data_IF_891288295090
#
_entry.id   IF_891288295090
#
_cell.length_a   1.000
_cell.length_b   1.000
_cell.length_c   1.000
_cell.angle_alpha   90.00
_cell.angle_beta   90.00
_cell.angle_gamma   90.00
#
_symmetry.space_group_name_H-M   'P 1'
#
loop_
_entity.id
_entity.type
_entity.pdbx_description
1 polymer ?
#
# COMPACT_ATOMS: atom_id res chain seq x y z
N UNK A 1 23.65 43.21 73.72
CA UNK A 1 23.38 41.68 73.26
C UNK A 1 23.15 41.61 72.23
N UNK A 2 23.57 42.24 70.93
CA UNK A 2 23.43 41.85 69.81
C UNK A 2 24.63 41.53 68.61
N UNK A 3 24.87 40.54 67.97
CA UNK A 3 25.45 40.14 66.67
C UNK A 3 24.57 39.68 65.74
N UNK A 4 24.55 40.12 64.79
CA UNK A 4 23.77 39.54 63.22
C UNK A 4 25.18 39.22 62.49
N UNK A 5 25.09 37.98 61.93
CA UNK A 5 25.92 38.18 61.27
C UNK A 5 25.80 38.01 59.88
N UNK A 6 26.28 38.92 58.81
CA UNK A 6 25.72 38.77 57.40
C UNK A 6 26.11 37.83 56.56
N UNK A 7 25.50 36.69 55.78
CA UNK A 7 25.70 35.96 54.95
C UNK A 7 25.44 36.21 53.76
N UNK A 8 26.33 36.28 52.84
CA UNK A 8 26.37 36.38 51.34
C UNK A 8 25.73 35.37 50.71
N UNK A 9 24.65 35.68 49.95
CA UNK A 9 24.13 34.48 49.22
C UNK A 9 25.08 34.38 47.95
N UNK A 10 25.07 33.65 47.01
CA UNK A 10 25.86 33.21 45.78
C UNK A 10 24.61 32.53 45.59
N UNK A 11 25.03 33.15 43.79
CA UNK A 11 23.76 32.88 42.90
C UNK A 11 23.57 31.33 42.30
N UNK A 12 22.53 30.88 42.96
CA UNK A 12 22.10 29.39 41.55
C UNK A 12 22.68 29.46 40.01
N UNK A 13 22.88 28.00 40.17
CA UNK A 13 23.32 28.52 38.98
C UNK A 13 21.74 27.99 37.58
N UNK A 14 21.52 28.61 36.73
CA UNK A 14 20.69 28.48 35.85
C UNK A 14 21.11 26.69 34.87
N UNK A 15 19.85 25.95 35.32
CA UNK A 15 19.88 24.74 34.18
C UNK A 15 20.35 24.89 33.07
N UNK A 16 21.49 24.39 32.42
CA UNK A 16 22.07 24.06 31.11
C UNK A 16 21.44 22.68 30.34
N UNK A 17 21.37 22.11 31.17
CA UNK A 17 20.66 20.69 30.59
C UNK A 17 19.33 20.48 29.94
N UNK A 18 18.60 21.32 30.56
CA UNK A 18 16.97 21.83 29.74
C UNK A 18 17.25 22.32 28.10
N UNK A 19 18.10 23.70 28.30
CA UNK A 19 17.98 23.84 27.01
C UNK A 19 18.58 23.33 25.81
N UNK A 20 19.94 22.53 26.32
CA UNK A 20 20.32 20.93 25.46
C UNK A 20 19.49 20.19 25.15
N UNK A 21 18.85 19.63 25.67
CA UNK A 21 17.72 18.47 25.36
C UNK A 21 16.63 18.62 24.67
N UNK A 22 16.44 20.16 24.68
CA UNK A 22 15.06 21.19 24.01
C UNK A 22 15.42 21.28 22.47
N UNK A 23 17.18 21.57 22.12
CA UNK A 23 17.57 21.95 21.09
C UNK A 23 17.51 20.69 20.24
N UNK A 24 18.33 19.64 21.05
CA UNK A 24 18.10 18.20 20.42
C UNK A 24 16.91 17.68 20.01
N UNK A 25 16.26 17.87 20.42
CA UNK A 25 15.08 17.30 19.91
C UNK A 25 14.05 18.14 18.79
N UNK A 26 14.30 19.59 18.65
CA UNK A 26 14.10 20.71 17.55
C UNK A 26 14.88 20.07 16.93
N UNK A 27 16.22 20.00 17.15
CA UNK A 27 17.15 19.43 15.81
C UNK A 27 16.55 17.86 14.88
N UNK A 28 16.31 17.05 15.39
CA UNK A 28 15.37 16.03 15.26
C UNK A 28 14.39 16.13 14.62
N UNK A 29 13.34 16.65 14.91
CA UNK A 29 12.58 17.09 14.19
C UNK A 29 12.15 18.08 13.08
N UNK A 30 13.32 19.11 13.04
CA UNK A 30 13.66 19.74 11.75
C UNK A 30 14.15 18.58 10.76
N UNK A 31 15.10 17.41 10.79
CA UNK A 31 15.60 16.12 10.38
C UNK A 31 14.67 15.51 9.85
N UNK A 32 13.58 15.36 10.92
CA UNK A 32 12.12 14.56 10.18
C UNK A 32 11.33 15.33 9.02
N UNK A 33 11.45 16.80 9.45
CA UNK A 33 10.24 17.35 8.74
C UNK A 33 11.03 17.61 7.15
N UNK A 34 12.95 17.62 7.08
CA UNK A 34 13.00 17.70 5.84
C UNK A 34 13.34 16.49 5.17
N UNK A 35 13.56 15.48 5.86
CA UNK A 35 13.48 14.07 5.49
C UNK A 35 12.32 13.57 4.46
N UNK A 36 11.06 14.22 5.43
CA UNK A 36 9.46 13.66 4.91
C UNK A 36 9.25 14.63 3.83
N UNK A 37 9.47 15.76 3.39
CA UNK A 37 9.32 16.58 2.34
C UNK A 37 10.55 15.87 0.98
N UNK A 38 11.57 15.24 1.52
CA UNK A 38 12.69 14.80 0.39
C UNK A 38 11.70 13.33 0.02
N UNK A 39 11.39 12.92 0.16
CA UNK A 39 10.72 11.82 0.53
C UNK A 39 9.68 11.74 -0.56
N UNK A 40 8.47 12.78 -0.15
CA UNK A 40 7.72 13.38 -0.78
C UNK A 40 7.69 13.72 -2.26
N UNK A 41 8.89 13.98 -2.10
CA UNK A 41 8.87 14.84 -3.73
C UNK A 41 9.94 13.33 -5.05
N UNK A 42 10.70 12.83 -4.33
CA UNK A 42 10.89 11.28 -4.46
C UNK A 42 10.23 10.44 -5.19
N UNK A 43 8.78 10.34 -4.06
CA UNK A 43 7.85 9.89 -4.14
C UNK A 43 7.08 10.12 -5.93
N UNK A 44 6.99 11.33 -5.91
CA UNK A 44 6.58 12.34 -6.63
C UNK A 44 7.00 11.80 -8.08
N UNK A 45 8.25 12.16 -8.37
CA UNK A 45 9.09 11.71 -9.53
C UNK A 45 9.47 10.30 -9.79
N UNK A 46 8.88 9.17 -9.05
CA UNK A 46 9.06 8.18 -9.11
C UNK A 46 7.77 7.62 -9.66
N UNK A 47 6.37 8.12 -9.37
CA UNK A 47 5.12 8.23 -9.77
C UNK A 47 5.12 8.78 -11.04
N UNK A 48 5.96 9.41 -11.89
CA UNK A 48 5.46 9.97 -12.64
C UNK A 48 6.61 9.31 -13.69
N UNK A 49 7.65 8.53 -13.19
CA UNK A 49 8.57 8.21 -14.12
C UNK A 49 8.64 6.71 -14.64
N UNK A 50 7.11 5.88 -13.34
CA UNK A 50 6.66 4.95 -13.32
C UNK A 50 5.36 4.94 -14.27
N UNK A 51 4.68 5.87 -14.75
CA UNK A 51 3.69 6.05 -15.77
C UNK A 51 3.98 6.49 -17.09
N UNK A 52 5.58 6.37 -17.23
CA UNK A 52 6.12 6.26 -18.42
C UNK A 52 6.25 5.21 -19.14
N UNK A 53 5.64 5.07 -20.32
CA UNK A 53 5.43 4.03 -21.41
C UNK A 53 5.99 2.76 -21.04
N UNK A 54 6.56 1.91 -20.43
CA UNK A 54 6.63 0.96 -20.69
C UNK A 54 6.07 0.02 -19.95
N UNK A 55 5.89 0.53 -18.69
CA UNK A 55 4.66 -0.74 -17.50
C UNK A 55 3.22 -0.53 -17.90
N UNK A 56 2.91 0.21 -19.16
CA UNK A 56 1.87 0.83 -19.42
C UNK A 56 1.75 -0.15 -20.83
N UNK A 57 2.42 -0.18 -21.33
CA UNK A 57 2.44 -1.00 -22.25
C UNK A 57 2.19 -2.92 -21.99
N UNK A 58 3.08 -2.92 -20.89
CA UNK A 58 2.62 -4.43 -20.22
C UNK A 58 1.28 -4.71 -19.56
N UNK A 59 1.40 -3.69 -19.08
CA UNK A 59 -0.41 -3.66 -18.51
C UNK A 59 -1.36 -4.10 -19.50
N UNK A 60 -1.64 -3.24 -20.52
CA UNK A 60 -2.30 -2.81 -21.86
C UNK A 60 -2.65 -4.46 -22.64
N UNK A 61 -0.40 -4.58 -22.73
CA UNK A 61 -0.58 -6.06 -23.60
C UNK A 61 -1.21 -7.63 -22.46
N UNK A 62 -1.15 -7.44 -21.17
CA UNK A 62 -1.41 -8.15 -20.35
C UNK A 62 -3.59 -8.13 -20.28
N UNK A 63 -3.71 -7.16 -20.03
CA UNK A 63 -5.07 -7.09 -20.44
C UNK A 63 -5.67 -7.35 -21.62
N UNK A 64 -5.43 -7.33 -23.03
CA UNK A 64 -5.34 -7.92 -24.08
C UNK A 64 -5.35 -9.46 -23.72
N UNK A 65 -4.25 -10.05 -23.32
CA UNK A 65 -4.50 -11.33 -23.27
C UNK A 65 -4.79 -12.13 -22.32
N UNK A 66 -5.55 -11.53 -21.36
CA UNK A 66 -6.91 -12.02 -20.57
C UNK A 66 -7.84 -11.64 -21.32
N UNK A 67 -8.51 -10.31 -21.50
CA UNK A 67 -9.64 -10.55 -22.38
C UNK A 67 -10.02 -11.46 -23.29
N UNK A 68 -8.54 -12.14 -24.25
CA UNK A 68 -8.77 -12.39 -25.40
C UNK A 68 -9.23 -14.35 -25.08
N UNK A 69 -8.31 -14.05 -23.47
CA UNK A 69 -8.39 -15.59 -22.90
C UNK A 69 -10.19 -15.86 -22.94
N UNK A 70 -10.36 -14.94 -21.76
CA UNK A 70 -11.60 -14.92 -21.55
C UNK A 70 -12.71 -14.95 -22.16
N UNK A 71 -12.61 -14.01 -23.47
CA UNK A 71 -13.03 -14.39 -24.68
C UNK A 71 -13.51 -15.80 -25.93
N UNK A 72 -12.48 -16.61 -25.47
CA UNK A 72 -12.30 -17.40 -26.26
C UNK A 72 -12.31 -18.80 -25.22
N UNK A 73 -13.19 -18.29 -23.98
CA UNK A 73 -13.37 -19.37 -22.81
C UNK A 73 -14.65 -20.15 -23.09
N UNK A 74 -14.94 -21.46 -22.69
CA UNK A 74 -15.76 -22.46 -22.88
C UNK A 74 -16.73 -22.61 -22.41
N UNK A 75 -15.80 -22.64 -20.64
CA UNK A 75 -16.39 -22.96 -19.46
C UNK A 75 -15.82 -22.51 -18.45
N UNK A 76 -16.44 -21.99 -17.61
CA UNK A 76 -16.13 -21.22 -16.15
C UNK A 76 -16.08 -22.32 -14.80
N UNK A 77 -15.72 -22.46 -14.41
CA UNK A 77 -15.31 -23.40 -13.23
C UNK A 77 -15.48 -22.72 -11.65
N UNK A 78 -16.40 -22.62 -11.23
CA UNK A 78 -16.01 -21.81 -9.51
C UNK A 78 -15.66 -22.99 -8.68
N UNK A 79 -14.63 -21.98 -7.31
CA UNK A 79 -13.83 -23.21 -6.54
C UNK A 79 -14.14 -22.78 -5.43
N UNK A 80 -14.67 -23.31 -4.65
CA UNK A 80 -14.54 -23.01 -2.90
C UNK A 80 -13.91 -24.04 -2.28
N UNK A 81 -13.46 -23.19 -1.06
CA UNK A 81 -12.97 -24.31 0.35
C UNK A 81 -11.93 -25.29 -0.31
N UNK A 82 -12.48 -25.81 -0.21
CA UNK A 82 -11.18 -27.42 -0.59
C UNK A 82 -10.83 -27.74 -1.57
N UNK A 83 -11.38 -27.21 -2.21
CA UNK A 83 -11.64 -27.59 -3.91
C UNK A 83 -10.40 -26.64 -4.91
N UNK A 84 -10.28 -25.57 -4.27
CA UNK A 84 -8.66 -24.60 -4.22
C UNK A 84 -8.06 -25.33 -3.87
N UNK A 85 -6.71 -25.77 -4.37
CA UNK A 85 -5.71 -26.66 -3.70
C UNK A 85 -4.27 -26.72 -5.04
N UNK A 86 -3.45 -26.79 -4.48
CA UNK A 86 -2.14 -27.57 -5.65
C UNK A 86 -2.24 -28.19 -6.34
N UNK A 87 -3.52 -29.44 -6.00
CA UNK A 87 -3.52 -30.68 -7.02
C UNK A 87 -4.24 -29.98 -8.42
N UNK A 88 -5.63 -28.91 -8.22
CA UNK A 88 -5.87 -28.02 -9.20
C UNK A 88 -4.56 -27.44 -10.11
N UNK A 89 -3.82 -26.24 -9.21
CA UNK A 89 -2.84 -25.89 -10.22
C UNK A 89 -1.96 -26.89 -10.84
N UNK A 90 -1.53 -27.75 -10.37
CA UNK A 90 -1.03 -29.21 -11.32
C UNK A 90 -1.70 -29.98 -12.35
N UNK A 91 -3.31 -29.88 -12.36
CA UNK A 91 -3.68 -29.94 -13.65
C UNK A 91 -4.13 -28.86 -14.51
N UNK A 92 -3.84 -27.90 -13.99
CA UNK A 92 -3.91 -26.54 -14.76
C UNK A 92 -2.70 -26.14 -15.74
N UNK A 93 -1.46 -27.00 -14.66
CA UNK A 93 -0.32 -26.48 -15.56
C UNK A 93 0.33 -27.96 -16.55
N UNK A 94 -0.07 -28.47 -16.07
CA UNK A 94 0.09 -30.24 -17.35
C UNK A 94 -0.75 -29.56 -18.29
N UNK A 95 -2.38 -29.25 -18.41
CA UNK A 95 -2.87 -28.71 -19.35
C UNK A 95 -2.60 -28.01 -20.31
N UNK A 96 -1.74 -27.02 -19.79
CA UNK A 96 -0.88 -25.16 -20.76
C UNK A 96 0.69 -26.30 -21.01
N UNK A 97 1.16 -27.09 -20.78
CA UNK A 97 2.39 -27.74 -21.09
C UNK A 97 1.54 -28.99 -22.37
N UNK A 98 0.70 -29.49 -22.31
CA UNK A 98 0.28 -30.68 -23.40
C UNK A 98 -0.16 -29.68 -24.48
N UNK A 99 -0.73 -28.39 -24.20
CA UNK A 99 -1.36 -27.99 -25.29
C UNK A 99 -0.05 -27.09 -25.82
N UNK A 100 0.52 -26.66 -25.22
CA UNK A 100 2.07 -26.17 -25.64
C UNK A 100 3.12 -26.91 -26.29
N UNK A 101 3.04 -28.05 -26.08
CA UNK A 101 4.00 -29.13 -27.07
C UNK A 101 2.98 -29.77 -27.94
N UNK A 102 1.52 -29.64 -28.36
CA UNK A 102 0.96 -30.21 -29.08
C UNK A 102 0.75 -29.27 -29.97
N UNK A 103 1.01 -27.89 -29.97
CA UNK A 103 1.13 -26.52 -30.93
C UNK A 103 2.34 -26.73 -31.29
N UNK A 104 3.51 -27.35 -30.79
CA UNK A 104 4.68 -27.41 -31.01
C UNK A 104 4.91 -28.52 -32.40
N UNK A 105 4.12 -29.62 -32.14
CA UNK A 105 3.73 -30.61 -32.63
C UNK A 105 3.30 -30.57 -34.10
N UNK A 106 2.40 -29.52 -34.41
CA UNK A 106 1.63 -29.02 -35.43
C UNK A 106 2.50 -28.00 -36.06
N UNK A 107 3.36 -27.25 -35.59
CA UNK A 107 4.29 -26.59 -36.01
C UNK A 107 4.80 -27.17 -37.30
N UNK A 108 5.98 -28.12 -36.33
CA UNK A 108 6.93 -28.80 -36.84
C UNK A 108 6.75 -29.84 -38.27
N UNK A 109 5.46 -30.07 -38.51
CA UNK A 109 4.94 -31.04 -39.56
C UNK A 109 5.03 -32.74 -38.83
N UNK A 110 5.36 -32.69 -37.76
CA UNK A 110 5.50 -34.11 -37.43
C UNK A 110 3.65 -34.96 -37.57
N UNK A 111 3.38 -35.14 -38.63
CA UNK A 111 2.03 -36.04 -39.35
C UNK A 111 1.41 -37.25 -38.23
N UNK A 112 2.37 -38.30 -37.20
CA UNK A 112 2.83 -39.29 -36.90
C UNK A 112 2.14 -39.12 -35.54
N UNK A 113 1.96 -37.88 -34.98
CA UNK A 113 1.07 -38.36 -33.58
C UNK A 113 -0.46 -37.14 -33.73
N UNK A 114 -1.12 -37.83 -34.45
CA UNK A 114 -2.84 -37.77 -34.74
C UNK A 114 -3.01 -38.84 -33.99
N UNK A 115 -3.18 -38.13 -32.36
CA UNK A 115 -4.16 -38.40 -31.37
C UNK A 115 -5.44 -37.66 -31.66
N UNK A 116 -6.74 -38.66 -31.61
CA UNK A 116 -7.64 -37.65 -32.19
C UNK A 116 -8.13 -36.38 -32.13
N UNK A 117 -7.86 -36.07 -33.08
CA UNK A 117 -8.52 -34.30 -33.07
C UNK A 117 -10.07 -34.30 -32.27
N UNK A 118 -10.03 -34.18 -30.90
CA UNK A 118 -11.17 -33.73 -29.84
C UNK A 118 -11.67 -32.77 -30.50
N UNK A 119 -12.84 -32.84 -30.79
CA UNK A 119 -13.13 -30.92 -31.76
C UNK A 119 -13.74 -29.99 -30.32
N UNK A 120 -13.12 -30.41 -29.27
CA UNK A 120 -13.90 -29.56 -28.64
C UNK A 120 -12.23 -29.25 -27.55
N UNK A 121 -11.36 -28.46 -27.47
CA UNK A 121 -10.59 -27.90 -26.80
C UNK A 121 -11.84 -27.42 -25.86
N UNK A 122 -12.24 -27.31 -24.71
CA UNK A 122 -12.57 -26.53 -23.43
C UNK A 122 -11.70 -26.03 -22.96
N UNK A 123 -11.56 -24.27 -22.90
CA UNK A 123 -11.06 -23.55 -22.65
C UNK A 123 -11.70 -23.28 -21.00
N UNK A 124 -11.28 -23.99 -20.35
CA UNK A 124 -11.95 -23.62 -18.92
C UNK A 124 -10.50 -22.45 -18.53
N UNK A 125 -11.65 -21.64 -17.77
CA UNK A 125 -11.42 -20.48 -17.10
C UNK A 125 -11.79 -20.98 -15.27
N UNK A 126 -10.74 -21.19 -14.55
CA UNK A 126 -11.23 -21.18 -12.84
C UNK A 126 -11.07 -20.21 -12.44
N UNK A 127 -12.48 -20.06 -11.19
CA UNK A 127 -12.62 -18.77 -10.46
C UNK A 127 -12.40 -19.41 -8.86
N UNK A 128 -11.73 -18.71 -8.38
CA UNK A 128 -11.61 -19.16 -7.01
C UNK A 128 -11.61 -17.43 -6.17
N UNK A 129 -12.63 -16.81 -5.15
CA UNK A 129 -12.99 -15.84 -4.76
C UNK A 129 -13.12 -14.74 -5.72
N UNK A 130 -11.69 -13.98 -5.36
CA UNK A 130 -11.72 -12.59 -6.52
C UNK A 130 -10.64 -13.21 -7.46
N UNK A 131 -10.12 -14.19 -7.70
CA UNK A 131 -9.05 -15.05 -8.45
C UNK A 131 -9.22 -15.63 -9.48
N UNK A 132 -8.67 -14.65 -10.77
CA UNK A 132 -9.19 -15.69 -12.06
C UNK A 132 -8.73 -16.42 -12.83
N UNK A 133 -7.80 -17.57 -13.07
CA UNK A 133 -7.09 -18.40 -13.86
C UNK A 133 -7.44 -18.84 -14.64
N UNK A 134 -6.68 -18.57 -15.89
CA UNK A 134 -6.74 -18.87 -17.06
C UNK A 134 -5.39 -19.43 -17.96
N UNK A 135 -5.37 -20.57 -18.81
CA UNK A 135 -4.46 -21.25 -19.28
C UNK A 135 -4.47 -20.00 -20.74
N UNK A 136 -2.40 -19.70 -20.45
CA UNK A 136 -2.39 -19.05 -21.74
C UNK A 136 -1.48 -19.47 -23.00
N UNK A 137 -0.59 -18.86 -24.21
CA UNK A 137 -0.54 -19.34 -24.70
C UNK A 137 1.36 -19.55 -24.41
N UNK A 138 1.77 -21.02 -25.09
CA UNK A 138 3.16 -20.92 -24.51
C UNK A 138 3.59 -21.73 -23.36
N UNK A 139 2.38 -22.30 -22.44
CA UNK A 139 2.47 -23.26 -21.39
C UNK A 139 2.80 -22.11 -20.18
N UNK A 140 2.03 -20.98 -20.40
CA UNK A 140 1.60 -20.06 -19.59
C UNK A 140 0.43 -20.06 -18.72
N UNK A 141 0.51 -19.70 -17.32
CA UNK A 141 -0.62 -19.68 -16.54
C UNK A 141 -0.66 -18.10 -16.12
N UNK A 142 -2.32 -17.79 -16.77
CA UNK A 142 -2.55 -16.49 -16.01
C UNK A 142 -3.57 -16.20 -14.86
N UNK A 143 -3.04 -15.42 -14.25
CA UNK A 143 -4.15 -15.05 -12.53
C UNK A 143 -4.24 -13.70 -12.53
N UNK A 144 -6.09 -13.16 -12.62
CA UNK A 144 -6.21 -12.45 -12.54
C UNK A 144 -6.77 -11.97 -11.54
N UNK A 145 -6.66 -10.98 -10.94
CA UNK A 145 -7.19 -10.62 -9.24
C UNK A 145 -7.74 -9.50 -9.53
N UNK A 146 -9.41 -9.79 -9.32
CA UNK A 146 -10.08 -8.48 -9.09
C UNK A 146 -10.13 -8.06 -7.18
N UNK A 147 -10.10 -6.83 -7.61
CA UNK A 147 -9.89 -5.98 -6.41
C UNK A 147 -11.43 -5.10 -6.43
N UNK A 148 -11.98 -4.90 -4.88
CA UNK A 148 -13.64 -4.38 -4.85
C UNK A 148 -13.02 -3.50 -3.64
N UNK A 149 -13.93 -2.19 -3.24
CA UNK A 149 -13.75 -1.53 -2.24
C UNK A 149 -15.27 -1.04 -1.94
N UNK A 150 -15.87 -1.91 -0.71
CA UNK A 150 -17.16 -1.47 -0.57
C UNK A 150 -18.21 -2.17 -1.05
N UNK A 151 -18.01 -3.43 -2.38
CA UNK A 151 -18.67 -4.26 -2.72
C UNK A 151 -18.70 -3.85 -4.43
N UNK A 152 -17.77 -2.51 -4.50
CA UNK A 152 -17.99 -1.51 -6.17
C UNK A 152 -16.59 -2.36 -6.57
N UNK A 153 -16.12 -3.18 -7.98
CA UNK A 153 -15.00 -3.48 -8.36
C UNK A 153 -14.42 -2.06 -8.54
N UNK A 154 -12.61 -2.65 -8.43
CA UNK A 154 -11.85 -1.46 -8.66
C UNK A 154 -10.85 -1.87 -9.40
N UNK A 155 -9.72 -1.96 -9.53
CA UNK A 155 -8.50 -2.34 -10.23
C UNK A 155 -8.32 -3.92 -10.74
N UNK A 156 -8.03 -4.10 -11.96
CA UNK A 156 -7.25 -5.42 -12.32
C UNK A 156 -6.21 -5.76 -12.50
N UNK A 157 -5.69 -6.64 -11.24
CA UNK A 157 -4.16 -6.99 -11.58
C UNK A 157 -4.24 -8.33 -12.16
N UNK A 158 -2.51 -8.36 -12.91
CA UNK A 158 -2.56 -9.84 -13.77
C UNK A 158 -1.23 -10.32 -13.18
N UNK A 159 -0.68 -11.46 -12.98
CA UNK A 159 0.01 -12.31 -12.63
C UNK A 159 0.59 -13.43 -14.35
N UNK A 160 1.33 -13.66 -14.46
CA UNK A 160 1.74 -14.68 -15.29
C UNK A 160 2.89 -15.32 -14.98
N UNK A 161 2.83 -16.88 -14.96
CA UNK A 161 3.30 -17.81 -14.42
C UNK A 161 3.69 -18.62 -15.61
N UNK A 162 5.11 -18.72 -15.48
CA UNK A 162 5.83 -20.17 -15.73
C UNK A 162 6.47 -20.99 -15.89
N UNK A 163 6.33 -22.31 -16.40
CA UNK A 163 7.67 -23.34 -16.49
C UNK A 163 7.86 -23.87 -17.70
N UNK A 164 9.19 -24.14 -17.60
CA UNK A 164 9.88 -24.53 -19.38
C UNK A 164 9.45 -25.65 -19.25
N UNK A 165 9.57 -26.84 -17.93
CA UNK A 165 9.16 -27.88 -18.38
C UNK A 165 8.09 -28.11 -17.03
N UNK A 166 7.25 -29.71 -16.75
CA UNK A 166 6.80 -29.96 -15.95
C UNK A 166 7.76 -30.17 -14.65
N UNK A 167 8.62 -30.55 -14.69
CA UNK A 167 9.35 -30.92 -13.52
C UNK A 167 10.45 -29.51 -13.01
N UNK A 168 10.41 -28.37 -13.52
CA UNK A 168 10.99 -27.33 -13.51
C UNK A 168 10.26 -26.25 -12.05
N UNK A 169 10.93 -25.62 -11.42
CA UNK A 169 9.77 -24.61 -10.98
C UNK A 169 9.71 -23.58 -11.44
N UNK A 170 7.87 -23.40 -11.30
CA UNK A 170 7.49 -22.50 -11.65
C UNK A 170 7.86 -21.26 -11.38
N UNK A 171 7.67 -20.05 -11.85
CA UNK A 171 7.91 -18.78 -11.92
C UNK A 171 7.34 -17.23 -11.95
N UNK A 172 7.63 -16.25 -12.01
CA UNK A 172 6.85 -15.24 -12.36
C UNK A 172 7.09 -14.53 -13.49
N UNK A 173 6.71 -14.75 -14.50
CA UNK A 173 7.34 -13.93 -15.89
C UNK A 173 6.37 -12.32 -16.01
N UNK A 174 5.55 -12.44 -15.68
CA UNK A 174 5.44 -10.86 -16.04
C UNK A 174 4.07 -10.55 -14.91
N UNK A 175 3.77 -9.07 -14.62
CA UNK A 175 3.10 -8.77 -13.71
C UNK A 175 2.64 -7.22 -13.85
N UNK A 176 0.99 -6.63 -13.02
CA UNK A 176 0.98 -5.40 -13.07
C UNK A 176 0.97 -5.13 -11.46
N UNK A 177 1.30 -5.54 -10.58
CA UNK A 177 1.65 -5.52 -9.54
C UNK A 177 2.36 -4.54 -9.28
N UNK A 178 2.24 -3.66 -8.58
CA UNK A 178 2.54 -2.23 -7.83
C UNK A 178 4.39 -3.08 -7.03
N UNK A 179 5.63 -2.15 -7.62
CA UNK A 179 6.48 -2.55 -7.22
C UNK A 179 6.54 -2.66 -5.58
N UNK A 180 6.28 -2.27 -4.88
CA UNK A 180 6.23 -2.11 -3.48
C UNK A 180 5.78 -2.90 -2.88
N UNK A 181 4.68 -3.84 -3.56
CA UNK A 181 4.19 -5.45 -3.19
C UNK A 181 5.05 -6.64 -3.05
N UNK A 182 6.41 -6.12 -2.90
CA UNK A 182 7.53 -7.53 -2.98
C UNK A 182 6.89 -9.12 -3.55
N UNK A 183 6.59 -8.74 -4.70
CA UNK A 183 6.51 -10.33 -5.55
C UNK A 183 7.53 -11.43 -5.75
N UNK A 184 8.29 -10.79 -5.31
CA UNK A 184 9.55 -11.57 -5.87
C UNK A 184 9.92 -12.34 -4.63
N UNK A 185 9.84 -11.38 -3.26
CA UNK A 185 9.67 -12.31 -2.27
C UNK A 185 8.24 -13.17 -1.81
N UNK A 186 7.35 -13.38 -2.06
CA UNK A 186 6.49 -14.17 -2.45
C UNK A 186 6.82 -15.02 -2.88
N UNK A 187 7.09 -14.75 -4.38
CA UNK A 187 7.75 -15.87 -5.43
C UNK A 187 8.55 -17.06 -4.15
N UNK A 188 9.80 -16.50 -3.94
CA UNK A 188 10.88 -17.19 -3.33
C UNK A 188 9.80 -18.19 -1.85
N UNK A 189 9.44 -17.45 -1.11
CA UNK A 189 8.53 -18.37 0.26
C UNK A 189 7.74 -19.38 -0.30
N UNK A 190 6.52 -18.63 -1.35
CA UNK A 190 5.24 -19.66 -1.60
C UNK A 190 5.77 -20.13 -3.19
N UNK A 191 5.83 -19.85 -3.95
CA UNK A 191 5.82 -20.53 -5.16
C UNK A 191 6.65 -21.45 -5.17
N UNK A 192 7.86 -22.19 -5.27
CA UNK A 192 8.42 -23.19 -4.80
C UNK A 192 7.69 -24.65 -4.07
N UNK A 193 6.82 -24.46 -2.80
CA UNK A 193 6.25 -25.23 -1.84
C UNK A 193 4.84 -25.40 -1.64
N UNK A 194 4.15 -24.17 -2.58
CA UNK A 194 2.44 -23.81 -2.67
C UNK A 194 2.28 -23.32 -3.42
N UNK A 195 1.71 -23.35 -4.88
CA UNK A 195 1.55 -22.14 -5.46
C UNK A 195 0.62 -21.68 -5.29
N UNK A 196 -0.89 -22.42 -4.68
CA UNK A 196 -2.23 -21.72 -4.34
C UNK A 196 -1.48 -20.84 -3.14
N UNK A 197 -0.80 -21.18 -2.17
CA UNK A 197 -0.40 -20.21 -1.04
C UNK A 197 -0.03 -19.06 -1.50
N UNK A 198 1.06 -18.80 -2.82
CA UNK A 198 1.24 -17.83 -3.63
C UNK A 198 0.36 -17.21 -4.00
N UNK A 199 -0.73 -17.54 -4.69
CA UNK A 199 -1.95 -16.96 -5.47
C UNK A 199 -2.69 -16.16 -4.27
N UNK A 200 -2.84 -16.83 -3.37
CA UNK A 200 -3.75 -16.53 -2.17
C UNK A 200 -2.97 -15.21 -1.76
N UNK A 201 -1.52 -15.44 -1.02
CA UNK A 201 -1.09 -14.63 -0.63
C UNK A 201 -1.07 -12.99 -1.43
N UNK A 202 -1.07 -13.05 -2.85
CA UNK A 202 -0.62 -11.75 -3.51
C UNK A 202 -2.13 -11.52 -3.79
N UNK A 203 -3.45 -12.26 -3.76
CA UNK A 203 -4.60 -11.68 -3.78
C UNK A 203 -4.59 -10.38 -2.50
N UNK A 204 -4.58 -10.96 -0.98
CA UNK A 204 -4.81 -10.64 0.20
C UNK A 204 -3.80 -9.18 0.13
N UNK A 205 -2.57 -9.11 -0.50
CA UNK A 205 -1.46 -8.25 -0.41
C UNK A 205 -2.74 -6.56 -1.46
N UNK A 206 -2.54 -7.14 -2.87
CA UNK A 206 -3.28 -6.59 -3.48
C UNK A 206 -4.78 -5.76 -2.93
N UNK A 207 -5.94 -6.94 -2.56
CA UNK A 207 -7.08 -6.20 -1.72
C UNK A 207 -6.82 -5.31 -0.65
N UNK A 208 -5.72 -5.80 -0.14
CA UNK A 208 -5.33 -4.64 1.52
C UNK A 208 -4.81 -3.54 0.96
N UNK A 209 -3.97 -3.40 -0.04
CA UNK A 209 -3.28 -2.05 -0.76
C UNK A 209 -4.28 -1.54 -1.51
N UNK A 210 -5.62 -1.78 -2.05
CA UNK A 210 -6.72 -1.43 -2.61
C UNK A 210 -7.28 -0.57 -1.33
N UNK A 211 -7.76 -1.29 -0.58
CA UNK A 211 -8.70 -0.54 0.05
C UNK A 211 -7.72 0.37 1.31
N UNK A 212 -6.99 0.19 1.34
CA UNK A 212 -5.54 1.77 1.72
C UNK A 212 -6.02 2.78 1.37
N UNK A 213 -5.74 2.50 -0.20
CA UNK A 213 -5.81 3.35 -1.43
C UNK A 213 -7.18 4.13 -1.07
N UNK A 214 -8.37 3.35 -1.17
CA UNK A 214 -9.66 4.10 -1.53
C UNK A 214 -9.95 4.62 -0.17
N UNK A 215 -9.47 4.09 1.11
CA UNK A 215 -9.99 4.87 2.38
C UNK A 215 -9.21 6.25 2.07
N UNK A 216 -8.04 6.26 1.63
CA UNK A 216 -7.54 8.24 1.29
C UNK A 216 -8.31 8.74 0.01
N UNK A 217 -9.33 7.59 -0.82
CA UNK A 217 -10.15 8.37 -2.07
C UNK A 217 -11.15 8.73 -1.35
N UNK A 218 -11.51 8.01 -0.32
CA UNK A 218 -13.22 8.15 0.04
C UNK A 218 -12.55 9.72 1.37
N UNK A 219 -12.15 9.49 2.26
CA UNK A 219 -11.33 11.10 2.85
C UNK A 219 -11.76 12.32 2.14
N UNK A 220 -11.30 12.33 0.89
CA UNK A 220 -10.79 13.23 -0.23
C UNK A 220 -12.61 13.62 -0.63
N UNK A 221 -13.33 12.50 -1.04
CA UNK A 221 -14.26 12.62 -1.24
C UNK A 221 -15.29 13.35 0.15
N UNK A 222 -15.38 12.68 0.81
CA UNK A 222 -16.12 12.99 2.29
C UNK A 222 -15.96 14.59 2.46
N UNK A 223 -14.50 14.99 3.18
CA UNK A 223 -14.31 15.44 3.95
C UNK A 223 -13.00 17.11 2.93
N UNK A 224 -13.61 16.43 1.59
CA UNK A 224 -12.52 17.78 0.69
C UNK A 224 -12.66 19.01 0.79
N UNK A 225 -13.54 19.61 1.31
CA UNK A 225 -14.44 21.02 2.03
C UNK A 225 -13.25 21.62 3.03
N UNK A 226 -13.01 20.38 3.78
CA UNK A 226 -12.07 20.51 5.22
C UNK A 226 -10.76 20.58 4.96
N UNK A 227 -10.44 19.55 4.17
CA UNK A 227 -8.59 19.24 3.65
C UNK A 227 -8.49 20.41 2.21
N UNK A 228 -7.34 21.02 2.96
CA UNK A 228 -6.85 21.87 1.31
C UNK A 228 -6.14 20.89 0.68
N UNK A 229 -4.98 20.79 1.02
CA UNK A 229 -3.98 19.89 0.31
C UNK A 229 -3.57 18.62 1.05
N UNK A 230 -3.92 17.46 0.06
CA UNK A 230 -3.74 15.87 0.48
C UNK A 230 -2.66 15.28 -0.38
N UNK A 231 -1.43 14.98 0.42
CA UNK A 231 -0.15 14.26 0.18
C UNK A 231 -0.76 12.71 0.46
N UNK A 232 0.34 11.57 -0.21
CA UNK A 232 0.44 10.52 0.23
C UNK A 232 1.62 9.42 -0.40
N UNK A 233 1.65 8.68 -0.13
CA UNK A 233 3.35 7.99 -0.69
C UNK A 233 2.53 6.80 -1.60
N UNK A 234 3.28 6.02 -1.85
CA UNK A 234 2.43 5.12 -3.39
C UNK A 234 2.16 4.07 -2.61
N UNK A 235 2.51 3.39 -1.19
CA UNK A 235 1.89 2.41 -0.97
C UNK A 235 0.66 2.76 0.60
N UNK A 236 0.65 3.99 0.81
CA UNK A 236 -0.42 4.54 1.88
C UNK A 236 0.23 4.68 3.19
N UNK A 237 1.81 4.47 3.66
CA UNK A 237 2.12 4.11 5.14
C UNK A 237 2.23 5.70 4.98
N UNK A 238 2.06 6.75 4.52
CA UNK A 238 2.11 8.10 4.82
C UNK A 238 1.26 9.22 4.33
N UNK A 239 0.51 9.87 4.98
CA UNK A 239 -0.57 10.58 4.40
C UNK A 239 -0.53 11.80 5.24
N UNK A 240 -0.63 12.58 4.29
CA UNK A 240 -0.55 14.26 4.67
C UNK A 240 -1.50 14.76 4.76
N UNK A 241 -2.19 15.90 5.24
CA UNK A 241 -3.05 16.42 4.67
C UNK A 241 -3.32 17.88 5.66
N UNK A 242 -3.88 18.83 5.08
CA UNK A 242 -4.21 20.38 5.50
C UNK A 242 -5.63 20.64 5.83
N UNK A 243 -5.52 21.21 7.15
CA UNK A 243 -7.16 20.86 7.98
C UNK A 243 -7.12 22.69 7.38
N UNK A 244 -8.12 23.23 6.38
CA UNK A 244 -8.00 24.56 6.15
C UNK A 244 -9.18 25.35 7.87
N UNK A 245 -9.79 24.68 8.31
CA UNK A 245 -10.35 25.56 9.14
C UNK A 245 -9.51 25.92 10.57
N UNK A 246 -8.60 25.08 10.44
CA UNK A 246 -7.24 25.08 11.78
C UNK A 246 -6.37 25.43 11.44
N UNK A 247 -5.54 25.94 10.84
CA UNK A 247 -4.52 26.29 9.79
C UNK A 247 -3.46 25.44 10.40
N UNK A 248 -3.70 23.64 9.78
CA UNK A 248 -3.04 22.89 10.66
C UNK A 248 -2.65 21.42 9.35
N UNK A 249 -1.48 21.34 9.61
CA UNK A 249 -1.25 20.14 8.67
C UNK A 249 -0.82 18.90 9.84
N UNK A 250 -1.12 17.81 9.20
CA UNK A 250 -1.28 16.43 9.83
C UNK A 250 -1.05 15.91 8.91
N UNK A 251 0.08 15.24 9.72
CA UNK A 251 0.97 13.89 9.21
C UNK A 251 0.68 12.86 9.93
N UNK A 252 0.19 11.65 9.00
CA UNK A 252 0.03 10.39 9.75
C UNK A 252 1.21 9.34 8.65
N UNK A 253 1.90 8.92 10.22
CA UNK A 253 2.62 7.59 9.47
C UNK A 253 2.36 6.43 9.83
N UNK A 254 1.74 5.45 9.12
CA UNK A 254 0.78 4.38 9.61
C UNK A 254 2.16 3.36 8.82
N UNK A 255 2.68 1.95 9.49
CA UNK A 255 3.21 0.88 9.97
C UNK A 255 2.25 -0.29 9.77
N UNK A 256 2.73 -1.15 8.49
CA UNK A 256 2.47 -2.39 7.90
C UNK A 256 2.89 -3.29 8.46
N UNK A 257 3.90 -3.40 8.99
CA UNK A 257 5.52 -4.19 9.02
C UNK A 257 5.25 -5.22 9.31
N UNK A 258 4.55 -6.28 10.11
CA UNK A 258 4.04 -7.55 10.61
C UNK A 258 3.27 -7.81 9.97
N UNK A 259 1.98 -7.40 9.44
CA UNK A 259 0.91 -7.88 8.12
C UNK A 259 1.07 -6.97 6.66
N UNK A 260 1.56 -7.02 5.48
CA UNK A 260 1.26 -6.08 4.90
C UNK A 260 -0.14 -6.87 4.16
N UNK A 261 -0.68 -7.45 4.52
CA UNK A 261 -2.30 -7.42 4.14
C UNK A 261 -3.46 -7.14 5.21
N UNK A 262 -3.32 -6.63 5.80
CA UNK A 262 -3.47 -5.98 7.27
C UNK A 262 -4.33 -4.78 6.68
N UNK A 263 -5.50 -4.18 6.46
CA UNK A 263 -5.98 -2.71 6.07
C UNK A 263 -5.60 -1.85 7.37
N UNK A 264 -6.02 -2.16 8.43
CA UNK A 264 -5.75 -1.26 10.12
C UNK A 264 -3.67 -1.47 9.92
N UNK A 265 -3.34 -0.17 10.47
CA UNK A 265 -1.99 -0.23 10.89
C UNK A 265 -1.79 -0.96 11.70
N UNK A 266 -0.46 -1.60 12.07
CA UNK A 266 0.02 -1.89 13.36
C UNK A 266 1.09 -0.93 14.26
N UNK A 267 1.45 0.41 13.21
CA UNK A 267 2.26 0.83 14.37
C UNK A 267 1.78 2.16 13.62
N UNK A 268 1.25 3.52 14.21
CA UNK A 268 0.64 4.38 14.16
C UNK A 268 1.81 5.48 14.49
N UNK A 269 1.91 6.61 14.43
CA UNK A 269 2.41 8.12 14.40
C UNK A 269 1.74 9.22 14.23
N UNK A 270 0.97 9.88 14.74
CA UNK A 270 0.47 11.40 14.42
C UNK A 270 0.94 12.48 14.65
N UNK A 271 1.22 13.68 13.50
CA UNK A 271 2.10 14.69 13.95
C UNK A 271 1.07 15.98 13.61
N UNK A 272 0.59 16.84 14.36
CA UNK A 272 -0.34 17.99 14.18
C UNK A 272 0.83 19.01 14.04
N UNK A 273 1.28 20.13 12.59
CA UNK A 273 1.56 21.04 12.75
C UNK A 273 0.75 22.51 12.25
N UNK A 274 0.88 23.47 13.61
CA UNK A 274 -0.08 24.33 13.45
C UNK A 274 0.93 25.52 12.70
N UNK A 275 0.48 25.98 11.78
CA UNK A 275 1.25 26.83 10.72
C UNK A 275 0.98 28.63 11.43
N UNK A 276 0.12 28.89 11.68
CA UNK A 276 -0.50 30.25 12.37
C UNK A 276 0.52 30.70 13.79
N UNK A 277 1.94 30.00 14.20
CA UNK A 277 2.81 30.49 15.08
C UNK A 277 3.83 31.14 14.65
N UNK A 278 4.01 30.93 12.97
CA UNK A 278 5.16 31.92 12.25
C UNK A 278 4.88 33.16 11.74
N UNK A 279 3.95 33.71 12.49
CA UNK A 279 3.11 35.32 12.28
C UNK A 279 2.90 36.11 13.18
N UNK A 280 3.17 36.22 14.34
CA UNK A 280 2.98 36.85 15.65
C UNK A 280 4.31 37.18 16.51
N UNK A 281 5.25 38.36 15.93
CA UNK A 281 5.61 39.06 16.93
C UNK A 281 7.10 38.70 17.84
N UNK A 282 7.83 38.27 17.03
CA UNK A 282 8.95 38.76 17.45
C UNK A 282 10.44 38.29 16.60
N UNK A 283 11.52 38.59 16.74
CA UNK A 283 12.58 38.24 15.83
C UNK A 283 13.50 37.04 16.02
N UNK A 284 13.02 36.21 15.98
CA UNK A 284 13.02 34.59 16.63
C UNK A 284 12.67 33.62 15.66
N UNK A 285 12.69 33.17 14.46
CA UNK A 285 11.86 32.43 13.57
C UNK A 285 12.07 30.48 14.50
N UNK A 286 10.90 30.57 15.19
CA UNK A 286 11.14 29.43 16.44
C UNK A 286 9.78 29.18 15.29
N UNK A 287 10.21 27.96 14.53
CA UNK A 287 9.44 27.12 14.14
C UNK A 287 8.25 26.23 14.73
N UNK A 288 6.78 25.90 14.80
CA UNK A 288 5.67 25.39 15.46
C UNK A 288 6.51 23.77 15.76
N UNK A 289 6.66 23.32 17.12
CA UNK A 289 6.79 22.56 17.23
C UNK A 289 5.56 21.53 16.92
N UNK A 290 5.55 20.33 16.24
CA UNK A 290 4.48 19.43 16.26
C UNK A 290 4.29 19.00 17.28
N UNK A 291 2.51 18.71 17.36
CA UNK A 291 1.82 18.05 18.69
C UNK A 291 1.55 16.84 18.35
N UNK A 292 2.10 15.62 19.33
CA UNK A 292 1.83 14.32 18.55
C UNK A 292 0.46 13.95 19.55
N UNK A 293 -0.26 13.53 17.79
CA UNK A 293 -2.08 13.08 18.67
C UNK A 293 -1.99 11.80 19.42
N UNK A 294 -2.18 11.63 20.05
CA UNK A 294 -2.12 9.80 20.77
C UNK A 294 -3.43 9.25 20.91
N UNK A 295 -4.34 10.10 20.66
CA UNK A 295 -6.23 9.38 20.52
C UNK A 295 -6.38 9.30 19.19
N UNK A 296 -5.60 10.15 17.89
CA UNK A 296 -5.66 9.62 16.56
C UNK A 296 -4.91 8.63 16.87
N UNK A 297 -3.69 8.61 17.03
CA UNK A 297 -3.17 7.18 16.90
C UNK A 297 -4.09 5.97 17.58
N UNK A 298 -4.79 5.93 18.42
CA UNK A 298 -5.92 4.82 18.97
C UNK A 298 -7.12 4.75 18.16
N UNK A 299 -7.44 5.72 17.87
CA UNK A 299 -8.62 5.93 16.42
C UNK A 299 -7.81 4.98 15.23
N UNK A 300 -6.68 5.48 14.78
CA UNK A 300 -6.04 4.59 13.42
C UNK A 300 -6.05 3.32 13.37
N UNK A 301 -5.82 2.61 14.85
CA UNK A 301 -5.48 1.23 15.20
C UNK A 301 -6.66 0.37 14.79
N UNK A 302 -7.42 1.04 15.40
CA UNK A 302 -9.17 0.39 15.69
C UNK A 302 -10.33 0.76 14.39
N UNK A 303 -10.08 1.62 13.60
CA UNK A 303 -11.03 2.44 13.05
C UNK A 303 -9.97 2.18 11.90
N UNK A 304 -11.23 2.40 10.44
CA UNK A 304 -10.87 3.01 9.16
C UNK A 304 -10.83 4.86 9.25
N UNK A 305 -9.44 4.50 7.75
CA UNK A 305 -9.01 6.24 8.00
C UNK A 305 -10.21 7.40 8.04
N UNK A 306 -11.50 7.08 7.34
CA UNK A 306 -12.41 7.88 7.49
C UNK A 306 -13.19 8.16 8.54
N UNK A 307 -13.03 7.05 9.27
CA UNK A 307 -13.40 7.21 10.62
C UNK A 307 -12.45 7.60 11.76
N UNK A 308 -10.97 7.51 11.93
CA UNK A 308 -10.74 8.16 12.39
C UNK A 308 -10.02 9.61 12.09
N UNK A 309 -10.29 9.95 11.06
CA UNK A 309 -10.22 11.56 10.50
C UNK A 309 -11.38 12.40 11.09
N UNK A 310 -12.56 11.62 11.20
CA UNK A 310 -13.51 12.52 12.25
C UNK A 310 -13.19 12.64 13.35
N UNK A 311 -12.46 11.56 14.27
CA UNK A 311 -12.12 11.80 15.70
C UNK A 311 -11.10 12.32 15.57
N UNK A 312 -9.86 12.57 14.33
CA UNK A 312 -8.91 14.05 14.66
C UNK A 312 -9.99 15.06 14.35
N UNK A 313 -10.77 15.43 13.77
CA UNK A 313 -11.10 16.86 13.50
C UNK A 313 -11.88 17.05 14.39
N UNK A 314 -12.47 16.45 15.63
CA UNK A 314 -13.44 16.96 16.47
C UNK A 314 -12.40 16.98 17.80
N UNK A 315 -11.44 16.20 18.44
CA UNK A 315 -10.76 16.64 19.15
C UNK A 315 -9.53 17.65 18.66
N UNK A 316 -9.21 17.86 17.97
CA UNK A 316 -7.92 18.62 17.53
C UNK A 316 -8.24 20.07 17.96
N UNK A 317 -9.38 20.87 18.24
CA UNK A 317 -8.92 21.85 18.41
C UNK A 317 -9.50 22.27 20.40
N UNK A 318 -9.54 21.24 20.74
CA UNK A 318 -9.25 21.12 22.01
C UNK A 318 -7.48 20.71 22.67
N UNK A 319 -6.84 20.31 22.02
CA UNK A 319 -5.48 19.64 22.10
C UNK A 319 -4.69 20.82 21.70
N UNK A 320 -4.78 21.54 20.74
CA UNK A 320 -4.29 22.93 19.88
C UNK A 320 -4.34 23.83 21.02
N UNK A 321 -5.81 24.00 21.86
CA UNK A 321 -5.81 25.30 22.98
C UNK A 321 -4.85 24.81 24.28
N UNK A 322 -4.71 23.03 24.59
CA UNK A 322 -4.18 23.12 25.78
C UNK A 322 -2.79 22.98 25.74
N UNK A 323 -2.06 22.74 24.44
CA UNK A 323 -0.76 22.93 23.70
C UNK A 323 -0.28 24.28 23.47
N UNK A 324 -1.43 25.06 22.81
CA UNK A 324 -0.88 26.61 22.43
C UNK A 324 -1.91 27.65 23.51
N UNK A 325 -1.80 27.84 24.36
CA UNK A 325 -3.26 28.51 25.17
C UNK A 325 -3.05 29.96 24.64
N UNK A 326 -1.88 30.57 24.15
CA UNK A 326 -1.81 31.96 23.43
C UNK A 326 -2.36 32.02 22.46
N UNK A 327 -1.99 30.81 21.10
CA UNK A 327 -3.11 30.93 19.83
C UNK A 327 -4.93 31.02 20.29
N UNK A 328 -5.54 31.95 19.55
CA UNK A 328 -6.74 32.28 19.64
C UNK A 328 -7.08 31.10 18.00
N UNK A 329 -7.27 30.07 18.23
CA UNK A 329 -8.08 29.31 16.69
C UNK A 329 -9.38 29.78 17.11
N UNK A 330 -10.02 30.10 16.31
CA UNK A 330 -11.48 30.85 15.76
C UNK A 330 -12.25 29.29 15.52
#
# INVERSE_FOLDING_TARGET
MQQFDQVKERPIPRNMGEMNFVQAEDAQLENARARFSNIIKRHGALKERLSRDSDKTVSERLQREFEAARASQTQEKYFDGEQWNDGLLATIREQVHMEAERKAAQLSGDTTALLPVLPFHEKITYRAGNKTICCLEGGRIGIQYETSFAGEPCDLYHCVLESKSFLEKMTVLEHTVPFFLLIREAENDFLSSNAMKFIDHMGDLLQAYVDRREQVRLIKELYGNQIGELYHSLPYHMVEFFLDDFDCKVTLSLKYAEDLRSVLPTGVSVLAWPMHAVTMNTKEETQPIPTRLSYAEDALRSMSLPEAYAEIVLNLPQVLKETYPQENFA
#
